data_IF_622293343897
#
_entry.id   IF_622293343897
#
_cell.length_a   1.000
_cell.length_b   1.000
_cell.length_c   1.000
_cell.angle_alpha   90.00
_cell.angle_beta   90.00
_cell.angle_gamma   90.00
#
_symmetry.space_group_name_H-M   'P 1'
#
loop_
_entity.id
_entity.type
_entity.pdbx_description
1 polymer ?
#
# COMPACT_ATOMS: atom_id res chain seq x y z
N UNK A 1 1.17 -20.28 1.41
CA UNK A 1 0.30 -19.85 0.31
C UNK A 1 -0.87 -18.93 1.42
N UNK A 2 -1.00 -17.90 0.82
CA UNK A 2 -2.40 -17.20 1.59
C UNK A 2 -3.63 -17.31 1.39
N UNK A 3 -4.48 -17.33 1.93
CA UNK A 3 -5.46 -17.61 1.54
C UNK A 3 -6.39 -15.80 1.23
N UNK A 4 -6.13 -15.11 1.07
CA UNK A 4 -6.44 -13.87 0.81
C UNK A 4 -6.05 -13.31 -0.85
N UNK A 5 -5.10 -13.32 -1.02
CA UNK A 5 -4.35 -13.52 -2.38
C UNK A 5 -3.58 -14.11 -2.97
N UNK A 6 -3.13 -14.56 -4.30
CA UNK A 6 -2.60 -15.18 -5.19
C UNK A 6 -1.20 -14.39 -4.90
N UNK A 7 0.17 -15.32 -4.76
CA UNK A 7 1.44 -15.26 -4.70
C UNK A 7 2.15 -14.08 -5.56
N UNK A 8 1.41 -14.32 -6.90
CA UNK A 8 2.18 -13.24 -7.72
C UNK A 8 1.54 -11.82 -7.67
N UNK A 9 0.62 -11.58 -7.12
CA UNK A 9 -0.19 -10.00 -6.49
C UNK A 9 0.76 -9.44 -5.71
N UNK A 10 0.73 -8.22 -6.33
CA UNK A 10 1.62 -6.73 -5.26
C UNK A 10 1.40 -6.98 -4.26
N UNK A 11 0.12 -7.15 -3.53
CA UNK A 11 -0.07 -7.57 -2.11
C UNK A 11 0.08 -8.90 -1.53
N UNK A 12 0.65 -10.27 -2.60
CA UNK A 12 1.09 -11.43 -2.48
C UNK A 12 2.59 -11.76 -1.65
N UNK A 13 2.49 -12.93 -1.20
CA UNK A 13 4.33 -13.25 -1.02
C UNK A 13 4.98 -12.71 -1.82
N UNK A 14 5.02 -13.11 -2.66
CA UNK A 14 6.05 -12.25 -3.78
C UNK A 14 5.68 -10.96 -4.65
N UNK A 15 5.09 -10.27 -4.20
CA UNK A 15 4.90 -9.07 -4.31
C UNK A 15 6.08 -8.02 -3.85
N UNK A 16 6.24 -7.22 -4.33
CA UNK A 16 7.99 -6.73 -3.91
C UNK A 16 7.03 -5.53 -3.04
N UNK A 17 6.17 -5.16 -3.06
CA UNK A 17 5.45 -4.15 -2.26
C UNK A 17 5.28 -4.86 -0.78
N UNK A 18 4.44 -6.14 -1.06
CA UNK A 18 4.27 -6.67 0.31
C UNK A 18 5.72 -7.20 1.04
N UNK A 19 7.00 -7.46 0.24
CA UNK A 19 8.13 -7.61 0.91
C UNK A 19 9.05 -6.67 1.49
N UNK A 20 8.26 -5.51 1.03
CA UNK A 20 9.16 -4.53 2.08
C UNK A 20 8.84 -3.71 3.03
N UNK A 21 7.43 -4.04 2.94
CA UNK A 21 6.44 -3.63 4.26
C UNK A 21 6.93 -5.15 5.31
N UNK A 22 6.79 -6.34 4.85
CA UNK A 22 7.42 -7.31 5.87
C UNK A 22 8.97 -6.95 6.15
N UNK A 23 9.99 -6.63 5.44
CA UNK A 23 10.82 -6.53 6.27
C UNK A 23 10.98 -4.88 7.01
N UNK A 24 10.41 -4.39 6.62
CA UNK A 24 10.08 -3.05 7.39
C UNK A 24 9.55 -3.11 8.81
N UNK A 25 9.10 -4.13 8.68
CA UNK A 25 7.83 -4.80 9.89
C UNK A 25 9.00 -6.40 10.53
N UNK A 26 9.91 -6.30 10.34
CA UNK A 26 10.31 -6.98 10.91
C UNK A 26 10.82 -7.16 12.52
N UNK A 27 9.77 -8.47 13.26
CA UNK A 27 9.84 -8.59 14.56
C UNK A 27 8.81 -7.84 15.29
N UNK A 28 7.78 -7.03 13.92
CA UNK A 28 6.77 -6.43 14.61
C UNK A 28 5.35 -7.49 14.56
N UNK A 29 5.36 -7.42 13.08
CA UNK A 29 3.86 -8.07 12.73
C UNK A 29 4.59 -9.17 12.07
N UNK A 30 3.54 -10.22 11.71
CA UNK A 30 3.62 -11.59 11.24
C UNK A 30 2.46 -11.99 9.96
N UNK A 31 2.62 -12.25 9.05
CA UNK A 31 1.84 -12.79 7.74
C UNK A 31 2.55 -13.32 6.71
N UNK A 32 1.78 -13.99 6.06
CA UNK A 32 2.17 -14.54 4.61
C UNK A 32 2.04 -13.58 3.24
N UNK A 33 1.35 -12.48 3.13
CA UNK A 33 0.78 -11.55 2.20
C UNK A 33 0.64 -10.29 3.06
N UNK A 34 -0.02 -9.18 2.70
CA UNK A 34 -0.07 -8.26 2.74
C UNK A 34 -1.09 -7.98 3.71
N UNK A 35 -2.38 -8.55 3.16
CA UNK A 35 -4.28 -8.91 3.75
C UNK A 35 -3.72 -9.51 5.05
N UNK A 36 -2.48 -10.48 5.30
CA UNK A 36 -2.06 -11.16 6.40
C UNK A 36 -2.37 -10.47 7.64
N UNK A 37 -1.25 -9.29 7.14
CA UNK A 37 -0.84 -8.51 8.16
C UNK A 37 -1.25 -7.68 9.19
N UNK A 38 -2.42 -7.69 8.35
CA UNK A 38 -3.35 -6.84 8.97
C UNK A 38 -4.71 -7.45 10.28
N UNK A 39 -5.00 -6.79 11.28
CA UNK A 39 -5.67 -6.91 12.44
C UNK A 39 -7.25 -7.06 11.61
N UNK A 40 -7.95 -8.14 12.03
CA UNK A 40 -9.79 -7.91 11.46
C UNK A 40 -10.43 -6.70 11.67
N UNK A 41 -9.87 -5.73 11.94
CA UNK A 41 -10.92 -4.69 12.51
C UNK A 41 -9.50 -3.47 12.24
N UNK A 42 -8.58 -3.70 11.49
CA UNK A 42 -7.92 -2.88 10.68
C UNK A 42 -8.68 -1.38 10.52
N UNK A 43 -7.65 -0.28 10.43
CA UNK A 43 -8.24 1.40 9.48
C UNK A 43 -7.09 1.39 9.16
N UNK A 44 -7.18 1.66 7.63
CA UNK A 44 -6.45 2.01 6.45
C UNK A 44 -7.23 3.58 6.41
N UNK A 45 -6.02 4.71 6.17
CA UNK A 45 -6.45 6.45 6.05
C UNK A 45 -5.28 6.28 5.00
N UNK A 46 -6.33 7.09 3.76
CA UNK A 46 -5.20 7.94 2.79
C UNK A 46 -5.15 9.00 3.43
N UNK A 47 -4.34 9.51 4.37
CA UNK A 47 -4.36 10.95 4.90
C UNK A 47 -4.52 12.30 3.80
N UNK A 48 -3.44 12.12 2.20
CA UNK A 48 -4.02 13.20 1.65
C UNK A 48 -4.74 12.26 0.57
N UNK A 49 -5.77 12.82 -0.29
CA UNK A 49 -6.82 12.64 -1.10
C UNK A 49 -5.74 11.87 -2.43
N UNK A 50 -6.25 10.81 -2.84
CA UNK A 50 -5.65 9.93 -4.32
C UNK A 50 -6.76 10.05 -4.50
N UNK A 51 -6.78 10.21 -5.46
CA UNK A 51 -8.14 10.09 -7.23
C UNK A 51 -8.45 8.53 -6.99
N UNK A 52 -9.83 8.39 -7.03
CA UNK A 52 -10.28 7.08 -6.83
C UNK A 52 -10.51 5.95 -5.92
N UNK A 53 -9.63 6.93 -4.35
CA UNK A 53 -9.42 5.97 -3.34
C UNK A 53 -10.24 6.83 -2.17
N UNK A 54 -11.19 6.05 -1.63
CA UNK A 54 -11.78 6.59 -0.52
C UNK A 54 -10.61 7.44 0.91
N UNK A 55 -10.65 8.19 1.51
CA UNK A 55 -10.17 8.29 2.95
C UNK A 55 -9.74 8.02 3.64
N UNK A 56 -11.37 6.56 3.71
CA UNK A 56 -10.83 5.73 5.32
C UNK A 56 -11.62 4.45 4.83
N UNK A 57 -10.44 3.36 5.35
CA UNK A 57 -11.41 1.75 5.03
C UNK A 57 -11.63 1.06 6.74
N UNK A 58 -12.61 0.91 6.64
CA UNK A 58 -12.80 -0.27 8.02
C UNK A 58 -12.73 -1.39 8.28
N UNK A 59 -11.53 -2.46 8.57
CA UNK A 59 -11.89 -3.56 8.15
C UNK A 59 -10.95 -4.66 7.13
N UNK A 60 -10.30 -5.67 7.60
CA UNK A 60 -9.59 -6.56 6.47
C UNK A 60 -10.29 -6.26 5.29
N UNK A 61 -11.52 -6.71 5.33
CA UNK A 61 -12.53 -7.38 4.25
C UNK A 61 -12.24 -6.24 3.48
N UNK A 62 -12.70 -4.84 3.91
CA UNK A 62 -12.93 -3.46 3.10
C UNK A 62 -11.57 -3.16 2.51
N UNK A 63 -10.16 -3.45 3.01
CA UNK A 63 -9.12 -3.62 2.51
C UNK A 63 -9.20 -4.19 1.39
N UNK A 64 -9.35 -5.98 1.14
CA UNK A 64 -9.07 -6.78 0.04
C UNK A 64 -10.25 -6.41 -0.83
N UNK A 65 -11.16 -5.74 -0.34
CA UNK A 65 -12.04 -5.02 -1.61
C UNK A 65 -12.01 -4.04 -2.04
N UNK A 66 -11.21 -3.02 -1.69
CA UNK A 66 -10.31 -1.95 -2.02
C UNK A 66 -9.61 -2.56 -3.23
N UNK A 67 -8.41 -3.14 -2.70
CA UNK A 67 -7.21 -3.64 -3.57
C UNK A 67 -7.87 -5.07 -4.54
N UNK A 68 -8.81 -5.25 -4.33
CA UNK A 68 -9.30 -6.42 -5.67
C UNK A 68 -9.38 -5.75 -6.86
N UNK A 69 -8.28 -6.50 -7.69
CA UNK A 69 -8.41 -5.88 -9.22
C UNK A 69 -7.30 -5.16 -9.18
N UNK A 70 -6.66 -4.21 -8.02
CA UNK A 70 -5.47 -3.58 -8.35
C UNK A 70 -4.29 -3.67 -9.54
N UNK A 71 -4.09 -5.11 -9.43
CA UNK A 71 -3.08 -5.99 -10.49
C UNK A 71 -2.96 -5.36 -11.71
N UNK A 72 -4.61 -5.02 -12.32
CA UNK A 72 -5.48 -4.77 -13.48
C UNK A 72 -5.31 -3.69 -14.00
N UNK A 73 -4.54 -2.80 -13.13
CA UNK A 73 -4.58 -1.21 -13.62
C UNK A 73 -2.93 -0.98 -13.14
N UNK A 74 -2.14 -1.41 -12.18
CA UNK A 74 -0.65 -0.90 -11.75
C UNK A 74 0.07 -2.25 -11.75
N UNK A 75 1.65 -2.23 -12.64
CA UNK A 75 2.17 -3.40 -12.07
C UNK A 75 3.26 -3.07 -11.52
N UNK A 76 3.70 -3.36 -10.12
CA UNK A 76 4.76 -3.15 -9.68
C UNK A 76 5.56 -4.21 -9.47
N UNK A 77 6.83 -3.54 -10.19
CA UNK A 77 8.04 -4.33 -10.41
C UNK A 77 9.09 -4.42 -9.19
N UNK A 78 9.64 -3.36 -8.45
CA UNK A 78 10.26 -3.37 -7.51
C UNK A 78 9.89 -1.96 -6.10
N UNK A 79 10.26 -2.48 -5.34
CA UNK A 79 10.25 -1.34 -4.12
C UNK A 79 11.31 -1.50 -3.68
N UNK A 80 11.79 -0.41 -3.22
CA UNK A 80 13.28 0.22 -2.51
C UNK A 80 13.09 1.70 -1.70
N UNK A 81 14.96 1.58 -1.45
CA UNK A 81 14.73 2.98 -0.25
C UNK A 81 14.38 2.73 0.94
N UNK A 82 13.65 1.99 1.56
CA UNK A 82 13.12 1.70 2.82
C UNK A 82 14.33 2.25 3.83
N UNK A 83 13.68 3.21 4.42
CA UNK A 83 13.55 3.57 6.27
C UNK A 83 12.84 3.24 7.15
N UNK A 84 13.02 2.83 8.12
CA UNK A 84 12.40 2.47 8.88
C UNK A 84 13.03 3.22 10.23
N UNK A 85 11.04 4.06 10.81
CA UNK A 85 11.57 4.78 12.14
C UNK A 85 10.30 3.98 13.16
N UNK A 86 11.01 3.76 14.85
CA UNK A 86 9.76 2.23 15.33
C UNK A 86 9.86 4.23 16.89
N UNK A 87 8.29 3.64 17.13
CA UNK A 87 8.39 4.37 18.47
C UNK A 87 7.55 3.29 19.33
N UNK A 88 8.30 2.55 20.18
CA UNK A 88 8.08 1.22 20.74
C UNK A 88 6.82 1.32 21.95
N UNK A 89 7.30 2.97 22.12
CA UNK A 89 6.11 2.84 23.46
C UNK A 89 4.58 3.05 22.77
N UNK A 90 4.77 3.58 21.50
CA UNK A 90 3.34 3.88 20.61
C UNK A 90 2.84 2.64 19.99
N UNK A 91 4.20 1.52 19.93
CA UNK A 91 3.94 0.49 18.99
C UNK A 91 3.71 1.05 17.34
N UNK A 92 4.17 1.92 17.45
CA UNK A 92 4.08 2.22 16.21
C UNK A 92 5.85 2.44 15.30
N UNK A 93 5.62 2.06 13.54
CA UNK A 93 6.85 2.12 13.29
C UNK A 93 5.82 3.24 11.98
N UNK A 94 7.07 4.00 11.52
CA UNK A 94 6.64 4.84 10.21
C UNK A 94 8.03 4.20 9.02
N UNK A 95 7.29 3.80 7.95
CA UNK A 95 8.64 3.30 6.77
C UNK A 95 8.19 4.49 5.56
N UNK A 96 9.01 4.38 5.24
CA UNK A 96 9.64 5.59 3.98
C UNK A 96 9.93 4.28 2.97
N UNK A 97 9.75 4.26 2.17
CA UNK A 97 10.16 3.90 0.36
C UNK A 97 9.35 3.72 -0.40
N UNK A 98 9.83 3.57 -2.36
CA UNK A 98 9.62 3.77 -2.96
C UNK A 98 8.94 2.47 -3.90
N UNK A 99 8.22 2.91 -4.55
CA UNK A 99 7.68 1.34 -5.36
C UNK A 99 7.70 1.95 -7.11
N UNK A 100 8.11 1.42 -7.70
CA UNK A 100 8.78 1.28 -9.15
C UNK A 100 7.80 0.32 -10.47
N UNK A 101 7.60 0.76 -11.61
CA UNK A 101 6.37 -0.37 -11.87
C UNK A 101 5.66 1.01 -12.77
N UNK A 102 4.59 0.37 -13.66
CA UNK A 102 3.83 1.04 -14.69
C UNK A 102 2.34 0.91 -14.75
N UNK A 103 1.79 1.37 -15.18
CA UNK A 103 0.19 1.56 -15.20
C UNK A 103 -0.14 0.65 -16.42
N UNK A 104 -1.01 -0.06 -16.40
CA UNK A 104 -1.29 -1.34 -17.32
C UNK A 104 -2.40 -0.25 -18.68
N UNK A 105 -2.80 0.86 -18.13
CA UNK A 105 -4.18 0.82 -19.11
C UNK A 105 -3.15 2.57 -20.11
N UNK A 106 -1.98 2.71 -19.64
CA UNK A 106 -1.64 3.62 -19.96
C UNK A 106 -0.29 3.38 -20.85
N UNK A 107 0.46 2.59 -19.97
CA UNK A 107 1.98 2.01 -20.47
C UNK A 107 2.48 3.25 -19.94
N UNK A 108 2.37 3.60 -19.09
CA UNK A 108 3.54 5.02 -18.79
C UNK A 108 4.26 4.82 -16.93
N UNK A 109 5.34 4.95 -17.12
CA UNK A 109 5.62 4.39 -15.80
C UNK A 109 5.14 5.07 -14.48
N UNK A 110 5.36 4.31 -13.45
CA UNK A 110 4.78 4.73 -12.17
C UNK A 110 5.70 4.87 -11.17
N UNK A 111 6.17 5.44 -10.65
CA UNK A 111 7.33 5.80 -9.45
C UNK A 111 6.90 6.57 -8.51
N UNK A 112 6.46 6.15 -7.07
CA UNK A 112 5.87 6.52 -6.15
C UNK A 112 6.74 6.48 -4.81
N UNK A 113 6.50 7.91 -4.07
CA UNK A 113 7.12 7.41 -3.08
C UNK A 113 6.21 7.59 -1.72
N UNK A 114 6.41 7.06 -0.33
CA UNK A 114 5.26 6.24 0.05
C UNK A 114 6.23 6.92 1.96
N UNK A 115 5.26 7.42 2.88
CA UNK A 115 5.31 7.10 4.58
C UNK A 115 4.13 6.53 4.74
N UNK A 116 4.30 5.85 5.19
CA UNK A 116 3.32 4.77 6.09
C UNK A 116 3.76 4.59 7.31
N UNK A 117 2.66 5.45 8.11
CA UNK A 117 2.34 5.47 10.02
C UNK A 117 1.62 4.25 10.42
N UNK A 118 2.20 3.10 10.62
CA UNK A 118 1.54 1.52 10.82
C UNK A 118 1.82 1.61 12.35
N UNK A 119 0.65 1.19 12.90
CA UNK A 119 0.19 1.04 14.30
C UNK A 119 0.24 -0.19 14.19
N UNK A 120 0.84 -1.23 15.47
CA UNK A 120 0.93 -2.70 15.49
C UNK A 120 0.35 -3.30 16.80
N UNK A 121 -0.08 -4.44 17.09
CA UNK A 121 -0.89 -4.58 18.02
C UNK A 121 -1.02 -6.26 17.85
N UNK A 122 -0.26 -6.96 18.93
CA UNK A 122 -0.64 -8.64 18.99
C UNK A 122 -0.28 -9.29 17.56
N UNK A 123 1.41 -9.06 17.32
CA UNK A 123 1.83 -8.88 15.88
C UNK A 123 0.80 -8.84 14.25
N UNK A 124 -0.15 -8.00 14.57
CA UNK A 124 -0.88 -7.15 13.31
C UNK A 124 -0.77 -6.03 13.43
N UNK A 125 -1.31 -5.55 12.26
CA UNK A 125 -1.73 -4.08 12.16
C UNK A 125 -2.96 -3.46 12.01
N UNK A 126 -3.25 -2.80 13.51
CA UNK A 126 -4.25 -2.23 13.75
C UNK A 126 -4.86 -1.25 12.94
N UNK A 127 -3.64 -0.44 12.96
CA UNK A 127 -3.78 1.60 11.75
C UNK A 127 -3.18 1.26 11.04
N UNK A 128 -3.57 1.88 9.62
CA UNK A 128 -2.08 2.04 8.47
C UNK A 128 -2.10 3.40 8.19
N UNK A 129 -1.90 4.51 8.08
CA UNK A 129 -2.00 5.79 7.54
C UNK A 129 -1.09 6.31 6.70
N UNK A 130 -1.47 6.48 4.95
CA UNK A 130 -0.20 6.12 3.80
C UNK A 130 -0.51 7.33 3.62
N UNK A 131 0.83 8.53 3.24
CA UNK A 131 1.18 9.44 2.72
C UNK A 131 2.09 8.84 1.48
N UNK A 132 1.67 9.75 0.47
CA UNK A 132 1.69 9.42 -0.93
C UNK A 132 1.60 10.67 -1.84
N UNK A 133 2.35 10.34 -3.11
CA UNK A 133 2.39 11.35 -3.89
C UNK A 133 1.39 11.41 -4.90
N UNK A 134 0.44 12.51 -4.97
CA UNK A 134 -0.85 12.12 -5.77
C UNK A 134 -0.36 12.83 -7.24
N UNK A 135 0.59 13.34 -7.52
CA UNK A 135 0.94 13.75 -8.98
C UNK A 135 1.47 12.02 -9.27
N UNK A 136 2.39 11.45 -8.87
CA UNK A 136 3.06 10.76 -9.24
C UNK A 136 1.55 9.65 -9.75
N UNK A 137 0.40 9.58 -9.13
CA UNK A 137 -0.69 8.51 -9.59
C UNK A 137 -1.40 9.13 -10.83
N UNK A 138 -1.12 10.46 -11.18
CA UNK A 138 -2.25 11.46 -12.44
C UNK A 138 -0.97 11.24 -13.20
N UNK A 139 0.20 11.09 -13.25
CA UNK A 139 1.33 10.88 -14.36
C UNK A 139 0.81 10.06 -14.96
N UNK A 140 0.78 8.61 -14.06
CA UNK A 140 0.64 7.33 -14.55
C UNK A 140 -0.90 6.91 -14.68
N UNK A 141 -1.54 7.52 -14.44
CA UNK A 141 -2.63 6.84 -15.18
C UNK A 141 -3.17 7.96 -16.24
N UNK A 142 -2.51 9.31 -16.67
CA UNK A 142 -3.48 9.70 -17.18
C UNK A 142 -3.95 11.18 -16.90
N UNK A 143 -3.31 11.99 -16.96
CA UNK A 143 -4.25 13.60 -16.30
C UNK A 143 -5.26 13.74 -16.58
N UNK A 144 -6.76 13.96 -16.11
CA UNK A 144 -7.55 14.65 -17.04
C UNK A 144 -7.39 15.53 -18.29
N UNK A 145 -8.31 15.46 -19.17
CA UNK A 145 -8.37 15.74 -20.34
C UNK A 145 -8.46 17.63 -20.11
N UNK A 146 -7.88 18.62 -20.33
CA UNK A 146 -8.10 19.72 -20.05
C UNK A 146 -9.91 20.47 -19.90
N UNK A 147 -10.49 19.71 -21.14
CA UNK A 147 -12.10 19.73 -20.91
C UNK A 147 -12.53 19.58 -20.51
N UNK A 148 -12.28 18.40 -19.63
CA UNK A 148 -12.93 17.67 -18.71
C UNK A 148 -12.82 18.65 -17.14
N UNK A 149 -12.18 19.52 -17.27
CA UNK A 149 -12.19 20.35 -15.97
C UNK A 149 -12.85 21.88 -16.35
N UNK A 150 -13.84 21.92 -17.23
CA UNK A 150 -14.52 22.65 -17.15
C UNK A 150 -15.88 22.71 -16.79
#
# INVERSE_FOLDING_TARGET
MSKYTSDSSNFGADGPFFRIIREGLEGLADGEDYFDLLADDVVVEYVISVPGYPRRVDGRQGVIDLYSGYDDYMTVHTADNLRVYRDPEASVAVLEYEVHGESVLTGRPYNNRFASIITVKDRKVTHWRDYLDPIAVFDASGWPKRSSLR
#
